data_IF_790338388020
#
_entry.id   IF_790338388020
#
_cell.length_a   1.000
_cell.length_b   1.000
_cell.length_c   1.000
_cell.angle_alpha   90.00
_cell.angle_beta   90.00
_cell.angle_gamma   90.00
#
_symmetry.space_group_name_H-M   'P 1'
#
loop_
_entity.id
_entity.type
_entity.pdbx_description
1 polymer ?
#
# COMPACT_ATOMS: atom_id res chain seq x y z
N UNK A 1 -52.61 6.07 -9.25
CA UNK A 1 -51.36 6.60 -9.61
C UNK A 1 -50.52 5.41 -10.50
N UNK A 2 -50.56 6.14 -11.67
CA UNK A 2 -49.79 5.32 -12.66
C UNK A 2 -48.18 5.91 -12.81
N UNK A 3 -47.61 5.11 -12.85
CA UNK A 3 -46.14 5.34 -12.79
C UNK A 3 -45.55 5.46 -14.20
N UNK A 4 -45.54 6.37 -14.82
CA UNK A 4 -44.44 6.93 -15.96
C UNK A 4 -43.62 5.72 -16.43
N UNK A 5 -43.64 4.87 -17.53
CA UNK A 5 -42.43 4.39 -18.23
C UNK A 5 -41.24 4.94 -18.46
N UNK A 6 -40.24 4.32 -17.30
CA UNK A 6 -38.74 4.95 -17.25
C UNK A 6 -37.74 4.56 -18.73
N UNK A 7 -37.53 5.20 -19.00
CA UNK A 7 -36.98 5.58 -20.29
C UNK A 7 -35.27 4.43 -19.76
N UNK A 8 -35.07 3.26 -20.58
CA UNK A 8 -34.17 2.29 -20.58
C UNK A 8 -32.35 3.77 -20.75
N UNK A 9 -32.59 4.78 -21.31
CA UNK A 9 -31.45 5.72 -21.49
C UNK A 9 -31.58 6.54 -20.52
N UNK A 10 -32.71 7.11 -19.59
CA UNK A 10 -32.26 7.48 -18.59
C UNK A 10 -31.63 7.07 -17.42
N UNK A 11 -31.71 5.24 -17.14
CA UNK A 11 -31.15 4.52 -16.35
C UNK A 11 -29.81 4.74 -16.83
N UNK A 12 -29.18 4.48 -17.99
CA UNK A 12 -28.09 4.01 -18.32
C UNK A 12 -27.29 5.95 -18.02
N UNK A 13 -27.78 6.68 -18.47
CA UNK A 13 -27.43 7.98 -17.61
C UNK A 13 -27.04 7.98 -16.14
N UNK A 14 -28.67 7.74 -15.61
CA UNK A 14 -27.91 7.88 -14.03
C UNK A 14 -27.16 6.88 -13.15
N UNK A 15 -26.56 5.75 -14.00
CA UNK A 15 -25.50 4.23 -13.86
C UNK A 15 -24.02 5.41 -14.35
N UNK A 16 -24.16 6.04 -15.37
CA UNK A 16 -22.83 6.61 -15.34
C UNK A 16 -22.10 7.34 -14.60
N UNK A 17 -23.53 8.53 -14.07
CA UNK A 17 -23.39 9.68 -13.50
C UNK A 17 -23.03 8.64 -11.82
N UNK A 18 -23.45 7.91 -11.22
CA UNK A 18 -23.07 7.57 -10.10
C UNK A 18 -21.66 6.64 -10.32
N UNK A 19 -21.08 6.17 -11.06
CA UNK A 19 -19.72 5.58 -11.69
C UNK A 19 -19.04 6.71 -11.12
N UNK A 20 -19.04 8.01 -11.58
CA UNK A 20 -18.32 9.01 -11.83
C UNK A 20 -18.08 9.73 -10.61
N UNK A 21 -19.09 9.42 -9.54
CA UNK A 21 -18.69 10.08 -8.05
C UNK A 21 -17.90 8.94 -6.82
N UNK A 22 -17.50 8.02 -7.59
CA UNK A 22 -16.73 6.56 -6.93
C UNK A 22 -15.65 6.83 -7.40
N UNK A 23 -14.87 8.34 -7.08
CA UNK A 23 -13.54 8.40 -7.36
C UNK A 23 -12.93 7.84 -6.67
N UNK A 24 -11.44 7.36 -6.66
CA UNK A 24 -9.97 6.86 -6.26
C UNK A 24 -9.22 7.46 -4.71
N UNK A 25 -10.45 8.38 -3.88
CA UNK A 25 -10.17 8.41 -3.21
C UNK A 25 -11.27 8.57 -1.86
N UNK A 26 -12.21 8.19 -2.06
CA UNK A 26 -13.24 7.61 -1.26
C UNK A 26 -12.78 6.57 -0.38
N UNK A 27 -12.60 6.10 0.35
CA UNK A 27 -12.72 5.21 1.65
C UNK A 27 -12.48 3.85 1.19
N UNK A 28 -11.22 2.91 0.72
CA UNK A 28 -11.77 1.49 0.43
C UNK A 28 -12.40 1.03 1.24
N UNK A 29 -12.62 -0.06 1.45
CA UNK A 29 -12.90 -1.73 2.26
C UNK A 29 -11.58 -1.76 3.34
N UNK A 30 -10.42 -1.14 2.76
CA UNK A 30 -9.20 -1.22 3.39
C UNK A 30 -8.91 -0.08 4.57
N UNK A 31 -8.35 -0.16 5.69
CA UNK A 31 -7.73 1.14 6.56
C UNK A 31 -7.45 1.88 5.34
N UNK A 32 -6.97 2.91 5.47
CA UNK A 32 -6.44 4.00 4.99
C UNK A 32 -4.57 3.74 4.94
N UNK A 33 -3.70 3.56 4.45
CA UNK A 33 -2.43 2.99 4.16
C UNK A 33 -1.26 3.91 5.12
N UNK A 34 -1.95 4.79 5.57
CA UNK A 34 -1.69 5.85 6.72
C UNK A 34 -0.48 6.95 5.98
N UNK A 35 0.54 7.44 6.71
CA UNK A 35 1.22 8.40 6.51
C UNK A 35 2.18 8.20 5.20
N UNK A 36 3.06 8.97 4.30
CA UNK A 36 4.01 8.27 3.63
C UNK A 36 5.18 7.78 4.16
N UNK A 37 5.84 8.64 5.87
CA UNK A 37 6.12 7.76 6.84
C UNK A 37 5.90 6.07 7.02
N UNK A 38 4.74 6.09 7.48
CA UNK A 38 4.37 4.81 7.80
C UNK A 38 4.42 3.63 6.71
N UNK A 39 4.17 4.39 5.27
CA UNK A 39 4.20 3.31 3.99
C UNK A 39 5.89 3.17 4.26
N UNK A 40 6.78 3.83 3.59
CA UNK A 40 7.79 3.86 3.78
C UNK A 40 8.42 2.82 5.03
N UNK A 41 8.50 3.26 6.36
CA UNK A 41 8.81 2.21 7.46
C UNK A 41 8.26 0.32 7.05
N UNK A 42 6.95 0.60 6.76
CA UNK A 42 6.53 -1.04 6.39
C UNK A 42 7.03 -1.68 5.02
N UNK A 43 7.20 -0.93 4.08
CA UNK A 43 8.01 -1.20 3.01
C UNK A 43 9.15 -1.55 2.68
N UNK A 44 9.96 -0.88 4.02
CA UNK A 44 11.75 -1.35 4.65
C UNK A 44 11.60 -2.81 5.00
N UNK A 45 10.22 -3.23 6.13
CA UNK A 45 10.22 -4.21 7.10
C UNK A 45 10.03 -5.42 5.92
N UNK A 46 9.34 -5.25 5.21
CA UNK A 46 8.91 -6.45 4.41
C UNK A 46 9.72 -5.78 2.55
N UNK A 47 10.57 -5.68 2.68
CA UNK A 47 11.50 -5.99 1.53
C UNK A 47 11.67 -7.54 0.88
N UNK A 48 11.54 -7.82 -0.14
CA UNK A 48 11.64 -8.90 -0.62
C UNK A 48 12.77 -9.35 -1.23
N UNK A 49 13.84 -8.20 -1.27
CA UNK A 49 15.07 -8.61 -1.78
C UNK A 49 15.97 -8.87 -0.51
N UNK A 50 17.04 -10.13 -1.21
CA UNK A 50 17.90 -10.24 -0.18
C UNK A 50 19.06 -8.94 0.32
N UNK A 51 19.20 -9.48 1.53
CA UNK A 51 20.13 -8.74 2.34
C UNK A 51 21.86 -8.79 1.74
N UNK A 52 22.39 -8.16 2.03
CA UNK A 52 23.78 -8.17 1.74
C UNK A 52 24.75 -9.15 2.55
N UNK A 53 24.65 -9.67 3.75
CA UNK A 53 24.75 -11.27 4.39
C UNK A 53 23.84 -12.10 4.25
N UNK A 54 22.96 -11.93 3.31
CA UNK A 54 22.33 -13.73 3.12
C UNK A 54 22.41 -13.83 1.33
N UNK A 55 22.76 -13.31 0.48
CA UNK A 55 23.26 -13.88 -0.51
C UNK A 55 23.88 -12.00 -1.22
N UNK A 56 24.13 -12.43 -2.39
CA UNK A 56 25.08 -11.48 -3.07
C UNK A 56 24.16 -10.20 -4.27
N UNK A 57 25.08 -9.13 -3.43
CA UNK A 57 24.38 -8.19 -4.40
C UNK A 57 23.74 -8.00 -5.98
N UNK A 58 22.37 -7.46 -5.59
CA UNK A 58 21.91 -7.60 -6.95
C UNK A 58 21.51 -6.34 -7.32
N UNK A 59 22.02 -5.24 -8.04
CA UNK A 59 21.83 -3.93 -8.31
C UNK A 59 20.62 -4.11 -9.72
N UNK A 60 20.20 -4.67 -10.11
CA UNK A 60 19.59 -5.13 -11.11
C UNK A 60 18.07 -5.22 -10.79
N UNK A 61 17.80 -5.91 -9.68
CA UNK A 61 16.08 -6.54 -9.44
C UNK A 61 15.92 -5.36 -8.57
N UNK A 62 16.47 -4.68 -7.69
CA UNK A 62 15.76 -3.47 -6.94
C UNK A 62 15.37 -2.46 -7.44
N UNK A 63 13.97 -2.00 -7.55
CA UNK A 63 13.33 -0.20 -8.09
C UNK A 63 14.32 0.76 -7.81
N UNK A 64 14.78 1.53 -8.44
CA UNK A 64 15.76 2.51 -8.67
C UNK A 64 15.53 3.40 -7.03
N UNK A 65 16.17 3.92 -6.29
CA UNK A 65 16.51 4.25 -5.31
C UNK A 65 16.23 3.40 -3.88
N UNK A 66 16.01 2.03 -4.12
CA UNK A 66 15.80 1.11 -2.94
C UNK A 66 17.16 0.15 -3.28
N UNK A 67 18.08 0.33 -3.72
CA UNK A 67 19.27 -0.71 -4.32
C UNK A 67 19.54 -0.56 -2.85
N UNK A 68 19.61 0.63 -1.98
CA UNK A 68 20.48 0.05 -0.89
C UNK A 68 19.72 -0.26 0.47
N UNK A 69 19.79 -1.37 1.23
CA UNK A 69 19.38 -2.08 2.00
C UNK A 69 20.02 -1.29 3.47
N UNK A 70 19.08 -1.53 4.53
CA UNK A 70 19.22 -0.71 5.90
C UNK A 70 20.79 -1.32 5.79
N UNK A 71 21.36 -0.94 7.06
CA UNK A 71 22.77 -1.05 7.72
C UNK A 71 22.19 -1.84 8.86
N UNK A 72 22.79 -3.27 8.98
CA UNK A 72 22.82 -3.99 10.13
C UNK A 72 22.63 -3.19 11.34
N UNK A 73 23.09 -2.62 12.02
CA UNK A 73 23.29 -2.08 13.13
C UNK A 73 21.67 -1.46 13.07
N UNK A 74 20.99 -0.70 12.20
CA UNK A 74 19.48 -0.42 12.41
C UNK A 74 18.42 -1.21 12.38
N UNK A 75 18.66 -2.26 11.15
CA UNK A 75 18.10 -3.31 11.40
C UNK A 75 17.92 -4.06 12.08
N UNK A 76 19.49 -4.63 12.90
CA UNK A 76 18.74 -5.55 14.48
C UNK A 76 18.34 -4.53 15.65
N UNK A 77 17.66 -3.69 15.13
CA UNK A 77 16.56 -2.68 16.13
C UNK A 77 15.63 -2.98 15.46
N UNK A 78 14.88 -2.77 14.43
CA UNK A 78 13.49 -2.69 14.19
C UNK A 78 12.55 -3.67 14.72
N UNK A 79 12.93 -5.46 15.19
CA UNK A 79 11.77 -6.17 15.80
C UNK A 79 12.13 -5.35 17.53
N UNK A 80 13.11 -5.48 18.37
CA UNK A 80 13.31 -5.29 19.87
C UNK A 80 12.41 -3.13 19.99
N UNK A 81 12.79 -2.61 18.74
CA UNK A 81 12.02 -1.60 18.87
C UNK A 81 10.19 -1.63 18.99
N UNK A 82 10.88 -2.03 17.33
CA UNK A 82 8.39 -1.83 17.56
C UNK A 82 8.03 -3.08 18.91
N UNK A 83 8.55 -4.35 19.16
CA UNK A 83 7.79 -5.38 19.93
C UNK A 83 8.86 -5.47 21.20
N UNK A 84 9.16 -4.42 22.48
CA UNK A 84 9.83 -4.53 22.73
C UNK A 84 9.83 -5.75 24.46
N UNK A 85 8.42 -5.95 23.94
CA UNK A 85 8.03 -6.76 25.22
C UNK A 85 7.79 -8.09 24.76
N UNK A 86 8.83 -8.28 23.43
CA UNK A 86 9.32 -9.49 23.01
C UNK A 86 10.54 -10.50 23.62
N UNK A 87 10.87 -9.51 24.54
CA UNK A 87 11.95 -10.44 24.50
C UNK A 87 13.78 -9.84 24.01
N UNK A 88 14.79 -10.24 24.19
CA UNK A 88 15.93 -10.33 23.49
C UNK A 88 16.40 -11.44 24.00
#
# INVERSE_FOLDING_TARGET
MRIPPIKISALLCTAVLAISITGCRGGGWFAAPGTMNQQQANAIVHDPYPQNDIAPYEAASRPPSYQQPLPEPVRNRLIPDAMPWLGR
#
